data_IF_907602913521
#
_entry.id   IF_907602913521
#
_cell.length_a   1.000
_cell.length_b   1.000
_cell.length_c   1.000
_cell.angle_alpha   90.00
_cell.angle_beta   90.00
_cell.angle_gamma   90.00
#
_symmetry.space_group_name_H-M   'P 1'
#
loop_
_entity.id
_entity.type
_entity.pdbx_description
1 polymer ?
#
# COMPACT_ATOMS: atom_id res chain seq x y z
N UNK A 1 0.12 20.23 16.85
CA UNK A 1 -0.06 21.06 15.82
C UNK A 1 -1.11 21.19 14.53
N UNK A 2 -1.07 20.34 13.88
CA UNK A 2 -1.90 19.81 12.76
C UNK A 2 -3.54 19.85 13.56
N UNK A 3 -3.84 19.10 14.67
CA UNK A 3 -4.96 19.07 15.14
C UNK A 3 -5.19 20.38 15.99
N UNK A 4 -4.37 21.16 16.65
CA UNK A 4 -4.35 21.95 17.33
C UNK A 4 -4.82 23.22 16.70
N UNK A 5 -4.12 23.52 15.37
CA UNK A 5 -4.74 24.77 14.12
C UNK A 5 -6.22 24.28 13.59
N UNK A 6 -6.53 22.89 13.08
CA UNK A 6 -8.01 21.99 12.97
C UNK A 6 -8.88 22.13 13.95
N UNK A 7 -8.77 21.96 14.89
CA UNK A 7 -9.71 21.75 15.85
C UNK A 7 -10.71 20.51 15.55
N UNK A 8 -10.00 19.09 14.62
CA UNK A 8 -10.98 18.25 14.09
C UNK A 8 -10.72 16.82 14.85
N UNK A 9 -11.66 16.54 15.61
CA UNK A 9 -11.59 15.37 15.87
C UNK A 9 -11.59 13.91 15.25
N UNK A 10 -11.88 14.65 13.98
CA UNK A 10 -11.37 13.16 12.68
C UNK A 10 -9.85 13.37 12.82
N UNK A 11 -9.15 14.24 12.32
CA UNK A 11 -8.10 14.54 12.28
C UNK A 11 -7.08 13.94 13.48
N UNK A 12 -7.98 14.15 15.04
CA UNK A 12 -7.27 13.79 16.33
C UNK A 12 -7.46 12.21 16.07
N UNK A 13 -8.77 11.70 16.02
CA UNK A 13 -8.83 10.77 15.78
C UNK A 13 -7.81 9.34 14.73
N UNK A 14 -7.12 10.23 13.43
CA UNK A 14 -6.82 9.73 12.65
C UNK A 14 -5.22 9.14 13.26
N UNK A 15 -4.72 10.45 13.98
CA UNK A 15 -3.74 10.60 14.21
C UNK A 15 -3.41 9.42 15.50
N UNK A 16 -4.44 9.20 16.43
CA UNK A 16 -4.24 8.32 17.23
C UNK A 16 -4.30 6.61 17.13
N UNK A 17 -4.90 6.76 15.48
CA UNK A 17 -4.82 5.07 15.42
C UNK A 17 -3.59 4.93 14.41
N UNK A 18 -3.34 6.04 13.95
CA UNK A 18 -1.69 6.32 13.64
C UNK A 18 -0.39 5.30 14.66
N UNK A 19 -0.85 6.56 15.74
CA UNK A 19 0.09 6.33 16.68
C UNK A 19 -0.21 4.64 17.18
N UNK A 20 -1.05 4.39 17.62
CA UNK A 20 -1.78 2.99 18.02
C UNK A 20 -0.97 2.01 17.07
N UNK A 21 -1.50 2.30 15.98
CA UNK A 21 -1.14 0.97 14.70
C UNK A 21 0.27 1.05 15.07
N UNK A 22 1.54 2.28 14.94
CA UNK A 22 2.79 2.12 15.34
C UNK A 22 3.23 1.56 16.52
N UNK A 23 2.51 2.06 17.60
CA UNK A 23 2.60 1.69 18.76
C UNK A 23 2.87 -0.06 18.71
N UNK A 24 1.10 -0.35 18.76
CA UNK A 24 1.00 -1.64 18.74
C UNK A 24 1.68 -2.91 17.39
N UNK A 25 2.61 -2.62 16.48
CA UNK A 25 3.14 -3.13 15.42
C UNK A 25 3.84 -4.14 16.35
N UNK A 26 4.98 -4.00 17.38
CA UNK A 26 5.69 -4.43 17.99
C UNK A 26 5.65 -4.35 19.19
N UNK A 27 4.87 -3.82 19.94
CA UNK A 27 4.45 -3.55 21.39
C UNK A 27 3.41 -4.95 21.93
N UNK A 28 3.71 -5.11 23.22
CA UNK A 28 2.64 -5.95 23.97
C UNK A 28 1.47 -5.21 23.98
N UNK A 29 0.27 -5.64 24.23
CA UNK A 29 -0.13 -7.11 24.25
C UNK A 29 -0.41 -7.62 22.84
N UNK A 30 -0.93 -6.25 21.59
CA UNK A 30 -1.21 -7.09 20.24
C UNK A 30 0.05 -7.43 19.49
N UNK A 31 1.12 -7.19 19.11
CA UNK A 31 2.47 -7.24 18.55
C UNK A 31 1.82 -7.64 17.24
N UNK A 32 1.52 -6.78 16.32
CA UNK A 32 0.71 -6.64 15.15
C UNK A 32 1.17 -7.66 14.03
N UNK A 33 2.93 -7.23 13.92
CA UNK A 33 3.73 -7.87 12.77
C UNK A 33 3.77 -9.88 13.45
N UNK A 34 3.55 -9.80 14.61
CA UNK A 34 3.65 -11.33 14.81
C UNK A 34 2.68 -12.60 14.38
N UNK A 35 1.31 -11.17 14.09
CA UNK A 35 -0.07 -11.96 13.52
C UNK A 35 -0.42 -11.77 11.87
N UNK A 36 -0.85 -12.88 11.65
CA UNK A 36 -1.32 -12.69 10.05
C UNK A 36 -1.79 -11.49 9.45
N UNK A 37 -2.44 -10.82 10.20
CA UNK A 37 -3.33 -9.91 10.40
C UNK A 37 -2.64 -8.47 10.02
N UNK A 38 -1.20 -8.85 9.73
CA UNK A 38 -0.16 -8.12 10.05
C UNK A 38 -0.21 -7.15 8.82
N UNK A 39 -0.21 -7.77 7.36
CA UNK A 39 -0.51 -7.02 5.89
C UNK A 39 -1.89 -6.46 6.02
N UNK A 40 -2.64 -6.88 6.38
CA UNK A 40 -3.95 -5.70 6.68
C UNK A 40 -4.28 -4.72 7.18
N UNK A 41 -3.43 -4.81 8.10
CA UNK A 41 -3.36 -3.44 8.94
C UNK A 41 -1.99 -2.02 8.38
N UNK A 42 -0.87 -2.85 7.62
CA UNK A 42 0.31 -1.87 6.78
C UNK A 42 -0.95 -1.44 5.48
N UNK A 43 -2.01 -2.16 5.31
CA UNK A 43 -2.53 -1.46 4.02
C UNK A 43 -3.25 -0.58 4.33
N UNK A 44 -4.22 -0.84 5.46
CA UNK A 44 -4.94 0.42 5.76
C UNK A 44 -4.13 1.44 6.30
N UNK A 45 -3.08 1.28 7.23
CA UNK A 45 -2.35 2.54 7.94
C UNK A 45 -1.55 3.08 6.77
N UNK A 46 -1.31 2.27 5.96
CA UNK A 46 -0.23 3.17 4.76
C UNK A 46 -0.83 3.43 3.52
N UNK A 47 -1.83 2.85 3.35
CA UNK A 47 -2.71 3.13 2.08
C UNK A 47 -3.99 4.05 2.08
N UNK A 48 -5.15 3.65 2.25
CA UNK A 48 -6.74 4.31 2.75
C UNK A 48 -6.87 5.74 3.40
N UNK A 49 -5.98 5.48 5.10
CA UNK A 49 -6.34 6.07 6.33
C UNK A 49 -5.60 7.43 5.81
N UNK A 50 -3.93 7.45 5.80
CA UNK A 50 -3.60 8.41 5.32
C UNK A 50 -4.12 9.56 4.35
N UNK A 51 -4.04 8.46 3.20
CA UNK A 51 -4.50 9.00 1.81
C UNK A 51 -6.05 10.15 2.10
N UNK A 52 -7.14 9.18 2.72
CA UNK A 52 -8.44 10.07 3.12
C UNK A 52 -8.24 11.04 3.89
N UNK A 53 -7.31 10.84 5.15
CA UNK A 53 -6.82 11.97 6.47
C UNK A 53 -6.47 13.42 5.41
N UNK A 54 -5.33 12.93 4.96
CA UNK A 54 -4.79 14.47 4.09
C UNK A 54 -5.43 14.70 3.43
N UNK A 55 -6.40 14.10 2.22
CA UNK A 55 -7.58 14.53 1.60
C UNK A 55 -8.61 15.65 2.72
N UNK A 56 -9.13 15.11 3.48
CA UNK A 56 -10.34 15.92 4.30
C UNK A 56 -9.24 17.31 4.99
N UNK A 57 -7.83 16.97 5.59
CA UNK A 57 -6.71 18.06 6.40
C UNK A 57 -6.93 18.81 5.62
N UNK A 58 -7.15 19.05 3.83
CA UNK A 58 -6.88 20.39 2.38
C UNK A 58 -8.08 20.94 2.07
N UNK A 59 -9.15 19.86 1.82
CA UNK A 59 -10.28 20.35 1.58
C UNK A 59 -11.29 20.97 2.57
N UNK A 60 -11.34 20.54 3.38
CA UNK A 60 -12.49 20.39 4.58
C UNK A 60 -13.76 19.21 4.37
N UNK A 61 -13.42 18.26 3.84
CA UNK A 61 -14.63 17.54 3.09
C UNK A 61 -14.14 15.80 3.28
N UNK A 62 -15.32 15.35 3.56
CA UNK A 62 -14.94 13.53 3.28
C UNK A 62 -15.87 13.19 2.36
N UNK A 63 -15.27 12.62 1.60
CA UNK A 63 -15.38 12.03 0.32
C UNK A 63 -14.69 11.02 -0.33
N UNK A 64 -15.36 10.33 -0.87
CA UNK A 64 -14.93 8.43 -1.40
C UNK A 64 -13.81 8.78 -2.44
N UNK A 65 -13.72 9.92 -3.53
CA UNK A 65 -12.37 9.74 -4.37
C UNK A 65 -11.56 9.75 -4.11
N UNK A 66 -10.77 9.94 -2.99
CA UNK A 66 -9.30 9.19 -2.52
C UNK A 66 -8.89 8.33 -2.03
N UNK A 67 -10.25 7.68 -1.97
CA UNK A 67 -9.71 6.30 -1.80
C UNK A 67 -9.60 5.11 -2.80
N UNK A 68 -9.40 5.31 -4.09
CA UNK A 68 -8.61 3.94 -5.30
C UNK A 68 -7.58 4.92 -5.24
N UNK A 69 -6.86 5.55 -5.16
CA UNK A 69 -5.84 5.85 -4.87
C UNK A 69 -4.86 5.46 -3.62
N UNK A 70 -5.46 5.92 -2.70
CA UNK A 70 -5.59 5.21 -1.60
C UNK A 70 -5.22 3.44 -1.42
N UNK A 71 -6.32 2.81 -1.59
CA UNK A 71 -5.97 1.50 -2.34
C UNK A 71 -5.17 0.88 -2.77
N UNK A 72 -4.69 1.35 -3.81
CA UNK A 72 -3.62 0.83 -4.73
C UNK A 72 -2.19 1.29 -3.99
N UNK A 73 -1.79 2.50 -3.19
CA UNK A 73 -0.75 2.72 -2.53
C UNK A 73 -0.09 1.68 -1.61
N UNK A 74 -1.79 1.74 -1.06
CA UNK A 74 -1.66 0.40 0.40
C UNK A 74 -1.18 -0.76 0.09
N UNK A 75 -1.84 -1.55 -1.28
CA UNK A 75 -1.48 -2.77 -1.60
C UNK A 75 -0.22 -2.64 -2.10
N UNK A 76 0.45 -1.71 -2.87
CA UNK A 76 1.96 -1.55 -3.38
C UNK A 76 2.60 -1.43 -1.61
N UNK A 77 2.42 -0.94 -0.84
CA UNK A 77 3.27 -0.73 0.51
C UNK A 77 3.14 -2.29 1.05
N UNK A 78 1.95 -2.75 1.20
CA UNK A 78 2.15 -4.49 2.09
C UNK A 78 2.61 -5.17 1.04
N UNK A 79 2.69 -5.10 -0.29
CA UNK A 79 3.27 -6.12 -1.05
C UNK A 79 4.70 -5.92 -0.62
N UNK A 80 6.09 -4.63 -0.81
CA UNK A 80 7.05 -4.45 -0.03
C UNK A 80 7.50 -5.25 1.21
N UNK A 81 6.27 -5.02 1.82
CA UNK A 81 6.61 -5.81 3.23
C UNK A 81 6.47 -7.08 3.01
N UNK A 82 5.71 -7.96 2.16
CA UNK A 82 5.48 -8.81 1.87
C UNK A 82 6.52 -9.99 1.19
N UNK A 83 7.77 -8.94 0.25
CA UNK A 83 8.34 -9.49 -0.08
C UNK A 83 9.84 -9.47 0.65
N UNK A 84 9.76 -8.83 1.85
CA UNK A 84 10.39 -8.76 2.82
C UNK A 84 10.32 -10.22 3.69
N UNK A 85 9.50 -10.79 3.55
CA UNK A 85 8.73 -11.81 4.80
C UNK A 85 9.43 -13.25 4.06
N UNK A 86 9.58 -13.33 2.78
CA UNK A 86 10.61 -14.73 1.92
C UNK A 86 11.84 -14.70 2.72
N UNK A 87 12.89 -13.74 2.78
CA UNK A 87 14.15 -14.24 3.24
C UNK A 87 13.94 -15.31 4.60
N UNK A 88 13.03 -14.24 5.60
CA UNK A 88 13.19 -14.01 7.18
C UNK A 88 12.19 -15.18 7.37
N UNK A 89 11.79 -15.93 6.37
CA UNK A 89 10.71 -16.96 7.10
C UNK A 89 11.01 -18.45 7.89
N UNK A 90 12.07 -18.56 7.95
CA UNK A 90 12.66 -19.64 8.95
C UNK A 90 13.31 -18.63 10.39
N UNK A 91 13.57 -17.47 10.16
CA UNK A 91 13.68 -16.83 11.24
C UNK A 91 12.53 -16.37 12.06
N UNK A 92 11.48 -15.70 10.93
CA UNK A 92 10.19 -15.18 11.49
C UNK A 92 9.37 -16.59 12.35
N UNK A 93 9.55 -17.82 11.69
CA UNK A 93 8.52 -18.90 12.69
C UNK A 93 9.41 -19.28 13.31
N UNK A 94 10.67 -19.07 14.21
CA UNK A 94 11.82 -19.32 15.15
C UNK A 94 10.88 -18.73 16.21
N UNK A 95 10.83 -17.36 15.76
CA UNK A 95 10.13 -16.62 16.76
C UNK A 95 8.48 -16.14 16.81
N UNK A 96 7.92 -17.28 16.83
CA UNK A 96 6.41 -17.37 16.77
C UNK A 96 5.60 -16.69 15.57
N UNK A 97 6.20 -15.82 14.94
CA UNK A 97 5.14 -15.19 13.73
C UNK A 97 4.73 -15.57 12.93
N UNK A 98 3.87 -15.19 12.77
CA UNK A 98 2.52 -15.87 11.64
C UNK A 98 2.51 -14.90 10.31
N UNK A 99 3.86 -14.71 9.83
CA UNK A 99 3.47 -14.08 8.73
C UNK A 99 2.45 -14.91 7.71
N UNK A 100 1.95 -13.80 6.06
CA UNK A 100 1.56 -15.38 5.12
C UNK A 100 2.61 -16.11 4.70
N UNK A 101 3.78 -15.79 4.68
CA UNK A 101 4.79 -16.62 3.84
C UNK A 101 4.89 -18.10 5.13
N UNK A 102 5.20 -17.50 6.36
CA UNK A 102 5.14 -18.38 7.29
C UNK A 102 4.33 -19.50 7.05
N UNK A 103 2.63 -19.18 7.14
CA UNK A 103 1.69 -20.02 7.35
C UNK A 103 1.47 -20.97 5.97
N UNK A 104 1.74 -20.16 5.09
CA UNK A 104 0.98 -20.73 3.80
C UNK A 104 2.02 -20.97 3.03
N UNK A 105 2.95 -20.74 3.45
CA UNK A 105 4.11 -20.85 2.37
C UNK A 105 4.81 -20.40 1.56
N UNK A 106 6.14 -20.00 0.87
CA UNK A 106 6.24 -19.22 -0.27
C UNK A 106 5.72 -19.41 -1.65
N UNK A 107 5.29 -20.45 -2.34
CA UNK A 107 4.38 -20.25 -3.61
C UNK A 107 3.12 -19.94 -3.12
N UNK A 108 2.48 -19.93 -2.22
CA UNK A 108 1.07 -18.91 -1.95
C UNK A 108 1.35 -17.67 -1.62
N UNK A 109 2.48 -17.34 -1.20
CA UNK A 109 3.07 -15.84 -1.05
C UNK A 109 3.22 -15.12 -2.56
N UNK A 110 3.53 -15.91 -3.61
CA UNK A 110 4.13 -15.64 -5.05
C UNK A 110 2.91 -15.53 -5.29
N UNK A 111 1.63 -16.32 -5.38
CA UNK A 111 0.60 -16.23 -5.77
C UNK A 111 -0.13 -14.54 -5.63
N UNK A 112 -0.26 -14.77 -4.12
CA UNK A 112 -0.60 -13.42 -3.48
C UNK A 112 -0.02 -12.17 -3.69
N UNK A 113 1.52 -12.40 -4.09
CA UNK A 113 2.18 -11.00 -3.88
C UNK A 113 1.71 -10.34 -5.67
N UNK A 114 1.72 -11.59 -6.56
CA UNK A 114 1.17 -11.36 -8.08
C UNK A 114 -0.75 -10.96 -8.32
N UNK A 115 -1.47 -11.81 -7.35
CA UNK A 115 -2.73 -11.26 -7.24
C UNK A 115 -2.55 -9.71 -6.65
N UNK A 116 -2.20 -9.40 -5.65
CA UNK A 116 -2.14 -7.99 -5.54
C UNK A 116 -1.40 -6.81 -6.12
N UNK A 117 -0.61 -7.12 -7.26
CA UNK A 117 -0.30 -6.48 -8.73
C UNK A 117 -1.57 -6.64 -9.22
N UNK A 118 -2.40 -7.75 -9.60
CA UNK A 118 -3.69 -7.18 -10.61
C UNK A 118 -4.45 -6.69 -9.96
N UNK A 119 -4.71 -6.98 -8.86
CA UNK A 119 -5.44 -6.45 -8.08
C UNK A 119 -5.56 -4.38 -8.06
N UNK A 120 -3.96 -4.13 -7.72
CA UNK A 120 -4.10 -2.47 -8.16
C UNK A 120 -4.18 -2.07 -9.60
N UNK A 121 -4.13 -3.24 -10.49
CA UNK A 121 -4.60 -2.92 -11.78
C UNK A 121 -5.97 -2.71 -12.06
N UNK A 122 -6.86 -3.27 -11.36
CA UNK A 122 -8.24 -3.56 -11.35
C UNK A 122 -8.75 -2.43 -10.60
N UNK A 123 -8.04 -1.98 -9.48
CA UNK A 123 -8.54 -0.72 -8.84
C UNK A 123 -8.04 -0.06 -9.53
N UNK A 124 -7.12 0.49 -10.84
CA UNK A 124 -7.24 1.82 -11.46
C UNK A 124 -8.58 1.33 -12.70
N UNK A 125 -8.13 0.12 -12.86
CA UNK A 125 -9.67 -0.02 -14.29
C UNK A 125 -10.80 0.54 -13.35
N UNK A 126 -11.06 0.21 -11.93
CA UNK A 126 -12.26 0.91 -11.93
C UNK A 126 -11.97 2.37 -11.49
N UNK A 127 -11.13 2.97 -11.31
CA UNK A 127 -11.05 4.23 -11.64
C UNK A 127 -11.40 4.88 -12.95
N UNK A 128 -11.43 4.33 -13.59
CA UNK A 128 -12.02 4.76 -14.93
C UNK A 128 -12.94 5.73 -15.41
N UNK A 129 -13.70 4.58 -14.43
CA UNK A 129 -15.39 5.01 -14.07
C UNK A 129 -15.40 6.43 -13.42
N UNK A 130 -14.99 6.40 -12.41
CA UNK A 130 -14.30 7.88 -12.03
C UNK A 130 -14.44 9.28 -12.48
N UNK A 131 -14.88 10.45 -12.12
CA UNK A 131 -14.62 11.52 -12.57
C UNK A 131 -13.52 12.69 -11.86
N UNK A 132 -13.17 13.21 -12.50
CA UNK A 132 -11.95 14.66 -12.76
C UNK A 132 -10.93 13.69 -11.88
N UNK A 133 -10.06 14.21 -10.67
CA UNK A 133 -9.09 13.80 -10.51
C UNK A 133 -8.73 12.01 -10.40
N UNK A 134 -9.60 11.03 -10.03
CA UNK A 134 -9.55 9.98 -9.95
C UNK A 134 -9.79 8.88 -11.53
N UNK A 135 -9.86 9.84 -12.57
CA UNK A 135 -9.89 9.26 -14.02
C UNK A 135 -8.52 9.24 -14.08
N UNK A 136 -8.13 10.74 -14.39
CA UNK A 136 -7.10 11.59 -14.45
C UNK A 136 -5.84 10.61 -13.78
N UNK A 137 -5.89 9.96 -12.73
CA UNK A 137 -5.54 9.59 -11.47
C UNK A 137 -4.86 7.84 -11.82
N UNK A 138 -5.91 7.62 -12.47
CA UNK A 138 -6.10 6.40 -12.71
C UNK A 138 -5.31 5.87 -13.94
N UNK A 139 -5.73 6.44 -14.95
CA UNK A 139 -5.39 6.16 -16.36
C UNK A 139 -3.75 6.93 -16.69
N UNK A 140 -3.30 7.45 -15.18
CA UNK A 140 -1.63 7.88 -15.39
C UNK A 140 -1.35 6.51 -14.20
N UNK A 141 -1.56 5.78 -13.68
CA UNK A 141 -1.32 5.02 -13.19
C UNK A 141 -1.15 3.56 -14.15
N UNK A 142 -2.30 3.63 -15.03
CA UNK A 142 -2.09 2.29 -16.16
C UNK A 142 -0.69 2.30 -16.80
N UNK A 143 -0.46 3.35 -17.13
CA UNK A 143 1.06 3.54 -17.82
C UNK A 143 2.54 3.04 -17.12
N UNK A 144 2.03 2.37 -15.66
CA UNK A 144 2.86 1.79 -14.98
C UNK A 144 2.52 0.25 -15.22
N UNK A 145 2.16 0.07 -16.57
CA UNK A 145 1.81 -1.82 -16.87
C UNK A 145 2.89 -2.40 -17.19
N UNK A 146 3.93 -1.91 -17.24
CA UNK A 146 5.06 -2.26 -17.84
C UNK A 146 6.36 -2.99 -16.84
N UNK A 147 6.02 -1.86 -15.97
CA UNK A 147 7.11 -2.12 -14.25
C UNK A 147 5.92 -3.24 -13.82
N UNK A 148 4.51 -3.53 -13.44
CA UNK A 148 3.74 -4.03 -12.39
C UNK A 148 4.03 -5.45 -13.36
N UNK A 149 3.86 -5.42 -15.03
CA UNK A 149 3.82 -7.19 -15.67
C UNK A 149 5.59 -7.45 -15.68
N UNK A 150 6.71 -6.69 -15.39
CA UNK A 150 7.93 -7.15 -15.11
C UNK A 150 7.69 -7.64 -13.57
N UNK A 151 7.25 -7.19 -12.70
CA UNK A 151 7.31 -7.61 -11.00
C UNK A 151 6.74 -8.73 -11.14
N UNK A 152 5.44 -9.22 -11.58
CA UNK A 152 4.51 -10.20 -11.78
C UNK A 152 5.91 -11.24 -11.91
N UNK A 153 6.46 -11.18 -13.52
CA UNK A 153 7.51 -12.20 -14.14
C UNK A 153 8.66 -12.25 -13.19
N UNK A 154 8.83 -11.39 -12.45
CA UNK A 154 10.39 -11.62 -11.43
C UNK A 154 9.61 -12.52 -9.92
N UNK A 155 8.70 -11.86 -9.80
CA UNK A 155 7.74 -12.87 -8.52
C UNK A 155 8.33 -14.61 -8.37
N UNK A 156 9.29 -14.97 -8.09
CA UNK A 156 9.24 -16.85 -8.66
C UNK A 156 10.05 -17.09 -6.70
N UNK A 157 9.25 -18.00 -6.51
CA UNK A 157 9.81 -18.90 -5.47
C UNK A 157 11.47 -18.44 -5.46
N UNK A 158 11.39 -19.52 -5.95
CA UNK A 158 13.77 -19.26 -5.93
C UNK A 158 14.05 -17.63 -5.63
N UNK A 159 13.67 -16.88 -6.37
CA UNK A 159 14.06 -15.70 -6.63
C UNK A 159 13.92 -14.55 -4.99
N UNK A 160 12.75 -15.12 -4.36
CA UNK A 160 12.32 -14.33 -3.39
C UNK A 160 13.04 -15.05 -2.28
N UNK A 161 12.56 -15.85 -2.36
CA UNK A 161 13.69 -17.04 -1.18
C UNK A 161 15.51 -16.82 -1.25
N UNK A 162 15.95 -16.66 -2.27
CA UNK A 162 17.42 -16.39 -2.03
C UNK A 162 17.93 -15.08 -1.99
N UNK A 163 18.96 -14.86 -2.32
CA UNK A 163 19.55 -13.25 -2.40
C UNK A 163 18.75 -12.25 -3.47
N UNK A 164 18.38 -12.78 -4.26
CA UNK A 164 17.33 -12.14 -5.70
C UNK A 164 16.20 -12.02 -5.17
N UNK A 165 15.64 -11.54 -3.85
CA UNK A 165 14.74 -11.03 -3.29
C UNK A 165 14.62 -9.42 -3.01
N UNK A 166 15.90 -8.76 -3.46
CA UNK A 166 16.79 -7.53 -3.45
C UNK A 166 16.47 -6.93 -4.36
N UNK A 167 16.10 -8.08 -5.58
CA UNK A 167 16.08 -7.12 -6.87
C UNK A 167 14.67 -7.10 -7.01
N UNK A 168 13.54 -8.03 -7.14
CA UNK A 168 12.32 -7.77 -6.61
C UNK A 168 11.73 -6.93 -5.79
N UNK A 169 12.20 -6.54 -4.90
CA UNK A 169 12.12 -5.26 -3.65
C UNK A 169 12.24 -4.15 -4.20
N UNK A 170 13.46 -3.94 -4.87
CA UNK A 170 13.91 -2.55 -5.53
C UNK A 170 13.04 -2.39 -6.65
N UNK A 171 12.46 -3.56 -7.45
CA UNK A 171 11.66 -2.79 -8.56
C UNK A 171 9.98 -2.70 -8.16
N UNK A 172 9.39 -3.59 -6.59
CA UNK A 172 8.43 -3.01 -6.22
C UNK A 172 8.43 -1.49 -5.46
N UNK A 173 9.03 -1.28 -5.10
CA UNK A 173 9.79 0.48 -4.50
C UNK A 173 9.80 1.21 -5.79
N UNK A 174 10.81 0.69 -6.72
CA UNK A 174 10.62 1.77 -7.78
C UNK A 174 9.02 2.16 -8.42
N UNK A 175 8.33 0.59 -8.80
CA UNK A 175 6.72 0.54 -9.09
C UNK A 175 6.24 1.54 -8.22
N UNK A 176 6.21 1.47 -7.08
CA UNK A 176 5.70 2.49 -5.68
C UNK A 176 5.92 3.69 -5.98
N UNK A 177 6.84 4.46 -6.26
CA UNK A 177 7.39 5.59 -6.64
C UNK A 177 6.99 6.13 -8.02
N UNK A 178 7.27 5.48 -8.89
CA UNK A 178 6.85 5.84 -9.89
C UNK A 178 4.94 6.01 -10.40
N UNK A 179 4.23 4.71 -9.70
CA UNK A 179 2.56 5.06 -9.51
C UNK A 179 2.66 6.03 -8.64
N UNK A 180 3.12 6.47 -7.03
CA UNK A 180 2.65 7.68 -6.59
C UNK A 180 3.01 8.90 -7.59
N UNK A 181 4.03 8.80 -7.77
CA UNK A 181 4.73 10.08 -8.19
C UNK A 181 3.68 10.79 -10.00
N UNK A 182 3.37 9.69 -10.70
CA UNK A 182 2.40 9.57 -11.60
C UNK A 182 0.71 10.51 -11.34
N UNK A 183 0.30 9.34 -10.38
CA UNK A 183 -0.70 9.41 -10.03
C UNK A 183 -0.86 11.00 -9.21
N UNK A 184 0.35 11.59 -8.03
CA UNK A 184 0.15 12.74 -7.75
C UNK A 184 0.16 13.88 -8.81
N UNK A 185 0.81 13.83 -10.01
CA UNK A 185 0.91 14.85 -10.81
C UNK A 185 -0.26 14.52 -11.34
N UNK A 186 -1.06 14.06 -11.77
CA UNK A 186 -2.43 13.83 -12.74
C UNK A 186 -3.23 14.81 -11.82
N UNK A 187 -3.57 14.45 -10.54
CA UNK A 187 -4.41 15.33 -9.70
C UNK A 187 -4.18 16.69 -9.52
N UNK A 188 -2.52 16.97 -9.18
CA UNK A 188 -2.13 18.67 -9.27
C UNK A 188 -2.52 19.16 -11.02
N UNK A 189 -2.10 18.10 -11.74
CA UNK A 189 -2.55 18.86 -13.24
C UNK A 189 -4.03 19.06 -13.67
N UNK A 190 -4.63 18.22 -13.02
CA UNK A 190 -6.20 17.89 -13.06
C UNK A 190 -6.58 19.42 -12.67
N UNK A 191 -5.93 20.01 -10.91
CA UNK A 191 -6.16 20.90 -10.23
C UNK A 191 -5.96 22.07 -11.27
N UNK A 192 -5.57 22.52 -12.31
CA UNK A 192 -4.81 23.79 -12.94
C UNK A 192 -5.70 23.98 -14.09
N UNK A 193 -6.12 22.79 -15.13
CA UNK A 193 -6.97 22.38 -15.67
C UNK A 193 -8.10 22.92 -15.75
N UNK A 194 -9.05 22.53 -14.42
CA UNK A 194 -10.45 23.10 -14.01
C UNK A 194 -10.27 24.11 -13.16
N UNK A 195 -9.50 25.44 -13.32
CA UNK A 195 -10.08 26.66 -12.94
C UNK A 195 -10.29 27.84 -13.70
#
# INVERSE_FOLDING_TARGET
VIVFLTGSVLVLSLGIVGVLGAYFWTARPVKLCYRFLGEPFIFILFGPLPVLGSYYLQTGRVDINPLIPGIIVGLIIAMVLEINTFPDRKADAAVNKRTFVVRFGPKAGVVFYRASISATYLMAVAGLFGEGPVFWGSAAYLTTFPIGLAAIKRADVKRLTEHAHVAANKLTIIYHSVAGVLMSAAFVAFSFVNR
#
